data_IF_285358671002
#
_entry.id   IF_285358671002
#
_cell.length_a   1.000
_cell.length_b   1.000
_cell.length_c   1.000
_cell.angle_alpha   90.00
_cell.angle_beta   90.00
_cell.angle_gamma   90.00
#
_symmetry.space_group_name_H-M   'P 1'
#
loop_
_entity.id
_entity.type
_entity.pdbx_description
1 polymer ?
#
# COMPACT_ATOMS: atom_id res chain seq x y z
N UNK A 1 2.17 -7.35 -6.61
CA UNK A 1 3.09 -6.30 -6.73
C UNK A 1 4.15 -6.60 -6.96
N UNK A 2 5.21 -6.20 -7.31
CA UNK A 2 6.57 -6.91 -7.97
C UNK A 2 7.57 -6.47 -7.04
N UNK A 3 7.11 -6.82 -5.64
CA UNK A 3 7.82 -7.21 -4.52
C UNK A 3 7.88 -7.92 -3.91
N UNK A 4 8.76 -8.51 -3.17
CA UNK A 4 8.70 -9.45 -2.24
C UNK A 4 8.48 -9.19 -0.20
N UNK A 5 7.76 -9.64 -0.01
CA UNK A 5 7.45 -9.62 1.56
C UNK A 5 7.57 -10.72 2.37
N UNK A 6 8.63 -10.89 3.57
CA UNK A 6 8.17 -12.26 4.39
C UNK A 6 7.22 -12.54 4.78
N UNK A 7 7.10 -13.89 4.78
CA UNK A 7 5.93 -14.31 5.42
C UNK A 7 5.90 -15.99 6.33
N UNK A 8 5.19 -16.48 7.10
CA UNK A 8 5.47 -17.59 7.71
C UNK A 8 4.31 -18.89 6.94
N UNK A 9 4.78 -19.65 6.24
CA UNK A 9 4.21 -20.83 6.10
C UNK A 9 4.06 -21.77 6.70
N UNK A 10 3.71 -22.89 7.60
CA UNK A 10 3.97 -24.03 8.20
C UNK A 10 5.05 -23.08 9.08
N UNK A 11 6.33 -24.12 9.33
CA UNK A 11 7.38 -23.92 10.01
C UNK A 11 8.26 -22.83 9.62
N UNK A 12 8.40 -22.93 8.50
CA UNK A 12 9.21 -22.20 7.61
C UNK A 12 9.08 -20.40 7.01
N UNK A 13 10.09 -19.80 7.35
CA UNK A 13 9.87 -18.23 6.55
C UNK A 13 9.67 -18.39 5.34
N UNK A 14 8.77 -17.49 4.13
CA UNK A 14 8.88 -17.55 2.84
C UNK A 14 8.89 -16.06 2.33
N UNK A 15 9.70 -15.58 1.42
CA UNK A 15 9.28 -14.31 0.33
C UNK A 15 9.08 -14.42 -0.63
N UNK A 16 7.18 -14.29 -0.52
CA UNK A 16 6.71 -14.56 -1.85
C UNK A 16 6.15 -13.11 -2.16
N UNK A 17 5.06 -12.98 -2.82
CA UNK A 17 4.75 -11.49 -3.61
C UNK A 17 3.79 -10.82 -2.49
N UNK A 18 3.84 -9.95 -2.36
CA UNK A 18 2.69 -9.17 -2.32
C UNK A 18 1.43 -9.16 -3.56
N UNK A 19 0.07 -8.76 -2.95
CA UNK A 19 -1.31 -8.35 -3.72
C UNK A 19 -2.17 -6.90 -3.43
N UNK A 20 -2.42 -6.67 -4.26
CA UNK A 20 -2.81 -4.98 -3.72
C UNK A 20 -3.91 -5.15 -4.57
N UNK A 21 -5.40 -4.24 -3.48
CA UNK A 21 -6.28 -4.13 -4.10
C UNK A 21 -6.65 -2.45 -4.21
N UNK A 22 -7.29 -2.14 -4.97
CA UNK A 22 -8.32 -0.76 -5.01
C UNK A 22 -9.42 -0.42 -5.62
N UNK A 23 -9.82 0.19 -4.85
CA UNK A 23 -12.00 0.90 -5.06
C UNK A 23 -11.97 2.36 -5.42
N UNK A 24 -13.01 2.42 -6.35
CA UNK A 24 -13.64 3.87 -5.87
C UNK A 24 -14.34 4.30 -4.87
N UNK A 25 -14.51 3.02 -3.78
CA UNK A 25 -15.51 3.57 -3.00
C UNK A 25 -14.42 4.82 -1.84
N UNK A 26 -15.22 5.12 -1.46
CA UNK A 26 -15.16 6.67 -0.38
C UNK A 26 -14.70 5.51 0.65
N UNK A 27 -15.57 5.12 1.48
CA UNK A 27 -15.52 4.28 2.49
C UNK A 27 -15.43 3.06 1.89
N UNK A 28 -14.42 1.94 1.81
CA UNK A 28 -14.66 0.35 1.67
C UNK A 28 -15.46 -0.35 2.49
N UNK A 29 -15.98 -1.01 1.99
CA UNK A 29 -16.22 -2.04 3.48
C UNK A 29 -14.95 -3.05 3.80
N UNK A 30 -14.22 -2.64 4.83
CA UNK A 30 -13.40 -3.22 5.37
C UNK A 30 -13.47 -4.83 5.90
N UNK A 31 -14.63 -5.38 6.29
CA UNK A 31 -14.80 -6.74 6.45
C UNK A 31 -14.46 -7.40 5.48
N UNK A 32 -14.99 -7.37 4.28
CA UNK A 32 -14.97 -7.75 3.00
C UNK A 32 -13.34 -7.74 2.14
N UNK A 33 -13.18 -6.44 2.76
CA UNK A 33 -11.38 -6.52 2.27
C UNK A 33 -10.67 -7.45 3.43
N UNK A 34 -10.90 -7.69 4.40
CA UNK A 34 -10.45 -8.62 5.04
C UNK A 34 -10.56 -10.23 4.58
N UNK A 35 -11.93 -10.39 4.50
CA UNK A 35 -12.54 -11.69 3.60
C UNK A 35 -11.62 -12.41 2.52
N UNK A 36 -11.30 -10.73 1.78
CA UNK A 36 -11.10 -11.08 0.49
C UNK A 36 -9.59 -11.45 0.39
N UNK A 37 -8.91 -10.56 1.43
CA UNK A 37 -7.60 -11.17 1.64
C UNK A 37 -7.35 -12.32 2.08
N UNK A 38 -8.31 -12.66 3.15
CA UNK A 38 -7.91 -13.94 3.43
C UNK A 38 -7.90 -14.88 2.34
N UNK A 39 -9.37 -15.22 1.74
CA UNK A 39 -9.29 -15.95 0.40
C UNK A 39 -7.88 -16.01 -1.09
N UNK A 40 -7.50 -14.84 -0.70
CA UNK A 40 -6.39 -14.54 -1.95
C UNK A 40 -5.17 -15.35 -1.06
N UNK A 41 -5.05 -15.19 -0.32
CA UNK A 41 -3.88 -15.55 0.41
C UNK A 41 -4.16 -17.25 0.71
N UNK A 42 -5.36 -17.69 0.62
CA UNK A 42 -5.49 -19.17 0.74
C UNK A 42 -5.52 -19.89 -0.77
N UNK A 43 -6.08 -19.39 -1.46
CA UNK A 43 -5.78 -19.52 -2.99
C UNK A 43 -4.66 -19.57 -3.47
N UNK A 44 -3.77 -18.41 -3.41
CA UNK A 44 -2.37 -18.55 -4.00
C UNK A 44 -1.30 -18.31 -2.98
N UNK A 45 -0.86 -19.45 -2.63
CA UNK A 45 0.41 -20.07 -1.68
C UNK A 45 1.63 -18.99 -2.01
N UNK A 46 1.67 -18.46 -3.17
CA UNK A 46 2.32 -17.31 -3.83
C UNK A 46 2.43 -15.99 -3.30
N UNK A 47 1.51 -15.89 -2.75
CA UNK A 47 1.15 -14.13 -1.93
C UNK A 47 1.48 -14.19 -0.71
N UNK A 48 2.32 -13.43 0.15
CA UNK A 48 2.10 -13.47 1.08
C UNK A 48 1.40 -12.59 1.93
N UNK A 49 0.89 -11.57 0.96
CA UNK A 49 0.64 -10.21 1.39
C UNK A 49 -0.35 -9.68 0.79
N UNK A 50 -1.66 -9.13 1.01
CA UNK A 50 -2.86 -8.34 0.70
C UNK A 50 -2.78 -7.20 1.08
N UNK A 51 -2.60 -5.76 0.31
CA UNK A 51 -2.73 -4.87 0.46
C UNK A 51 -4.10 -3.74 0.18
N UNK A 52 -4.60 -3.05 0.60
CA UNK A 52 -5.32 -2.38 0.11
C UNK A 52 -4.85 -1.12 -0.12
N UNK A 53 -5.22 -0.59 -1.26
CA UNK A 53 -4.57 1.38 -1.71
C UNK A 53 -5.27 2.20 -1.49
N UNK A 54 -4.79 3.45 -0.44
CA UNK A 54 -5.88 4.29 -0.09
C UNK A 54 -5.92 5.50 -1.19
N UNK A 55 -7.05 5.81 -1.17
CA UNK A 55 -7.67 6.87 -2.48
C UNK A 55 -7.94 6.26 -3.51
N UNK A 56 -8.32 6.55 -4.32
CA UNK A 56 -8.71 6.53 -6.22
C UNK A 56 -8.45 5.14 -5.97
N UNK A 57 -9.19 4.27 -7.30
CA UNK A 57 -9.21 3.02 -8.01
C UNK A 57 -7.61 3.29 -8.59
N UNK A 58 -6.83 2.06 -8.87
CA UNK A 58 -5.27 2.55 -9.72
C UNK A 58 -5.79 2.24 -11.08
N UNK A 59 -5.76 2.41 -11.89
CA UNK A 59 -6.33 2.33 -13.17
C UNK A 59 -4.63 1.92 -14.26
N UNK A 60 -3.49 2.34 -13.89
CA UNK A 60 -2.33 1.68 -13.89
C UNK A 60 -2.77 -0.18 -14.64
N UNK A 61 -2.71 -0.06 -15.73
CA UNK A 61 -3.28 -1.87 -16.27
C UNK A 61 -2.36 -2.75 -15.29
N UNK A 62 -0.72 -2.25 -15.12
CA UNK A 62 0.26 -3.62 -14.68
C UNK A 62 1.34 -2.21 -14.36
N UNK A 63 1.60 -2.18 -13.21
CA UNK A 63 2.64 -1.90 -12.50
C UNK A 63 4.23 -2.71 -13.00
N UNK A 64 4.79 -2.20 -13.92
CA UNK A 64 6.16 -3.31 -14.64
C UNK A 64 7.25 -2.80 -13.84
N UNK A 65 7.86 -1.93 -13.35
CA UNK A 65 8.77 -1.06 -13.04
C UNK A 65 8.82 -0.85 -11.12
N UNK A 66 9.79 -1.19 -10.68
CA UNK A 66 10.28 -1.01 -9.12
C UNK A 66 11.00 0.59 -9.18
N UNK A 67 11.24 1.44 -8.31
CA UNK A 67 11.82 2.36 -8.23
C UNK A 67 13.14 1.95 -7.55
N UNK A 68 14.43 2.03 -8.00
CA UNK A 68 15.44 1.30 -7.62
C UNK A 68 15.75 1.83 -6.27
N UNK A 69 15.89 1.02 -5.27
CA UNK A 69 16.01 1.42 -3.90
C UNK A 69 16.76 0.75 -3.41
N UNK A 70 18.25 1.39 -2.89
CA UNK A 70 18.68 0.84 -1.16
C UNK A 70 18.94 1.65 -0.19
N UNK A 71 19.32 1.04 0.69
CA UNK A 71 19.50 1.67 1.95
C UNK A 71 20.91 2.80 2.27
N UNK A 72 20.12 3.77 1.34
CA UNK A 72 20.66 5.23 1.33
C UNK A 72 19.79 5.65 2.83
N UNK A 73 21.16 7.17 3.16
CA UNK A 73 20.83 7.61 4.35
C UNK A 73 19.47 8.37 4.12
N UNK A 74 19.02 9.18 2.48
CA UNK A 74 17.82 9.32 2.34
C UNK A 74 16.72 8.82 2.21
N UNK A 75 16.77 7.45 1.74
CA UNK A 75 15.49 6.48 1.86
C UNK A 75 15.48 6.15 3.44
N UNK A 76 16.47 5.85 3.97
CA UNK A 76 16.07 5.98 5.53
C UNK A 76 15.34 6.86 6.24
N UNK A 77 15.88 8.14 6.23
CA UNK A 77 15.28 9.29 6.89
C UNK A 77 14.15 9.84 6.19
N UNK A 78 13.61 9.43 5.04
CA UNK A 78 12.36 9.32 4.09
C UNK A 78 11.68 8.01 5.28
N UNK A 79 11.76 6.92 5.30
CA UNK A 79 11.22 6.36 6.12
C UNK A 79 11.18 6.40 7.39
N UNK A 80 11.88 7.10 8.19
CA UNK A 80 12.07 7.42 9.69
C UNK A 80 10.70 8.68 9.10
N UNK A 81 10.66 9.55 8.46
CA UNK A 81 9.62 10.62 8.17
C UNK A 81 8.15 10.34 8.28
N UNK A 82 8.15 9.34 7.47
CA UNK A 82 6.82 8.56 7.25
C UNK A 82 5.81 8.11 8.84
N UNK A 83 7.19 7.55 9.26
CA UNK A 83 7.12 6.38 10.86
C UNK A 83 6.57 7.46 11.46
N UNK A 84 7.67 8.68 11.99
CA UNK A 84 7.29 9.84 12.79
C UNK A 84 5.76 10.36 12.50
N UNK A 85 5.37 10.99 11.42
CA UNK A 85 4.46 11.76 11.14
C UNK A 85 3.53 10.33 11.44
N UNK A 86 3.19 9.05 11.23
CA UNK A 86 1.88 8.11 11.15
C UNK A 86 1.63 8.35 13.04
N UNK A 87 3.23 7.92 13.46
CA UNK A 87 2.53 7.92 15.24
C UNK A 87 2.71 9.36 15.90
N UNK A 88 2.85 10.49 15.05
CA UNK A 88 2.14 11.65 15.55
C UNK A 88 0.26 11.54 15.56
N UNK A 89 0.07 10.87 13.81
CA UNK A 89 -1.44 10.78 14.28
C UNK A 89 -1.60 9.94 15.18
N UNK A 90 -1.38 8.83 15.66
CA UNK A 90 -1.71 7.70 16.48
C UNK A 90 -1.89 8.29 17.88
N UNK A 91 -0.97 9.12 18.42
CA UNK A 91 -0.97 10.22 19.43
C UNK A 91 -2.08 10.45 20.04
N UNK A 92 -2.18 11.48 18.57
CA UNK A 92 -3.42 12.55 18.43
C UNK A 92 -4.40 11.98 18.94
N UNK A 93 -5.04 11.04 18.40
CA UNK A 93 -5.97 10.00 18.71
C UNK A 93 -6.08 9.28 19.44
N UNK A 94 -5.20 9.04 20.58
CA UNK A 94 -5.20 8.09 21.47
C UNK A 94 -5.35 6.69 21.02
N UNK A 95 -4.96 6.23 19.80
CA UNK A 95 -4.67 5.11 19.43
C UNK A 95 -3.67 4.30 19.48
N UNK A 96 -2.75 4.73 19.85
CA UNK A 96 -1.12 4.04 19.98
C UNK A 96 -1.12 2.92 21.04
N UNK A 97 -2.22 3.19 22.39
CA UNK A 97 -2.35 1.61 23.28
C UNK A 97 -3.35 0.64 22.64
N UNK A 98 -3.96 1.37 21.51
CA UNK A 98 -5.18 0.00 21.11
C UNK A 98 -4.25 -0.74 20.33
N UNK A 99 -3.21 -0.71 19.79
CA UNK A 99 -2.51 -1.57 18.64
C UNK A 99 -1.17 -2.36 19.54
N UNK A 100 -1.05 -3.45 19.58
CA UNK A 100 -0.15 -3.47 19.83
C UNK A 100 1.11 -3.63 19.20
N UNK A 101 1.25 -3.37 17.58
CA UNK A 101 2.44 -2.73 16.84
C UNK A 101 1.54 -1.69 15.46
N UNK A 102 2.48 -1.02 14.88
CA UNK A 102 2.25 -0.58 14.20
C UNK A 102 3.30 -0.31 12.62
N UNK A 103 4.31 -1.22 12.28
CA UNK A 103 5.44 -0.98 11.11
C UNK A 103 4.57 0.13 10.00
N UNK A 104 5.52 0.54 9.85
CA UNK A 104 5.46 1.99 8.50
C UNK A 104 6.67 1.29 7.71
N UNK A 105 6.26 1.61 6.39
CA UNK A 105 7.19 0.37 5.49
C UNK A 105 7.27 1.23 4.18
N UNK A 106 8.02 1.30 3.76
CA UNK A 106 8.51 2.18 2.43
C UNK A 106 8.49 1.38 1.47
N UNK A 107 7.90 1.61 0.54
CA UNK A 107 8.04 0.50 -0.44
C UNK A 107 8.08 0.59 -1.76
N UNK A 108 9.34 0.34 -3.19
CA UNK A 108 9.91 1.00 -4.26
C UNK A 108 8.77 0.63 -5.17
N UNK A 109 7.56 0.82 -4.88
CA UNK A 109 6.30 1.26 -5.89
C UNK A 109 6.02 2.35 -6.22
N UNK A 110 5.88 3.28 -7.33
CA UNK A 110 5.10 4.20 -7.91
C UNK A 110 3.96 3.87 -8.16
N UNK A 111 2.85 4.24 -7.96
CA UNK A 111 1.53 4.17 -8.67
C UNK A 111 1.38 5.85 -9.95
N UNK A 112 0.58 5.53 -9.91
CA UNK A 112 -0.51 6.72 -10.85
C UNK A 112 0.77 7.15 -12.22
N UNK A 113 1.47 6.64 -12.45
CA UNK A 113 2.23 7.11 -13.46
C UNK A 113 1.77 7.52 -14.70
N UNK A 114 2.07 8.76 -15.45
CA UNK A 114 1.35 9.41 -16.22
C UNK A 114 1.56 8.22 -17.62
N UNK A 115 1.07 8.12 -18.16
CA UNK A 115 1.26 7.27 -19.89
C UNK A 115 1.33 8.63 -20.64
N UNK A 116 2.12 9.15 -21.20
CA UNK A 116 2.36 10.10 -22.50
C UNK A 116 1.97 9.71 -23.82
N UNK A 117 0.93 10.24 -24.29
CA UNK A 117 0.54 10.49 -25.68
C UNK A 117 2.00 10.96 -26.10
N UNK A 118 1.95 10.25 -27.92
CA UNK A 118 3.06 11.17 -28.81
C UNK A 118 2.70 12.18 -28.89
N UNK A 119 1.48 13.06 -28.95
CA UNK A 119 0.96 14.17 -29.48
C UNK A 119 0.56 14.75 -28.20
N UNK A 120 1.09 16.34 -28.17
CA UNK A 120 1.19 17.04 -27.26
C UNK A 120 0.03 17.66 -26.19
N UNK A 121 -1.25 16.36 -26.13
CA UNK A 121 -2.54 16.51 -25.50
C UNK A 121 -2.01 15.95 -24.40
N UNK A 122 -1.93 16.37 -23.06
CA UNK A 122 -2.32 15.98 -21.75
C UNK A 122 -3.55 15.48 -21.83
N UNK A 123 -3.80 13.62 -21.52
CA UNK A 123 -5.08 13.48 -20.98
C UNK A 123 -4.89 13.28 -19.53
N UNK A 124 -6.15 14.20 -18.95
CA UNK A 124 -6.44 14.43 -18.18
C UNK A 124 -6.97 13.13 -17.56
N UNK A 125 -6.96 12.43 -16.55
CA UNK A 125 -6.87 11.01 -16.07
C UNK A 125 -8.62 11.36 -15.25
N UNK A 126 -9.38 12.41 -15.03
CA UNK A 126 -10.32 12.71 -14.94
C UNK A 126 -11.51 12.21 -16.13
N UNK A 127 -11.71 11.80 -17.41
CA UNK A 127 -11.93 11.83 -18.49
C UNK A 127 -13.08 10.60 -18.29
N UNK A 128 -13.50 10.45 -17.71
CA UNK A 128 -14.73 9.08 -17.31
C UNK A 128 -14.83 7.91 -18.51
N UNK A 129 -14.68 8.36 -19.97
CA UNK A 129 -14.47 7.96 -21.19
C UNK A 129 -13.64 7.14 -21.48
N UNK A 130 -12.22 7.36 -20.98
CA UNK A 130 -11.03 6.77 -20.92
C UNK A 130 -11.07 5.46 -21.31
N UNK A 131 -11.92 4.65 -20.72
CA UNK A 131 -12.07 2.99 -21.03
C UNK A 131 -12.63 2.48 -22.31
N UNK A 132 -13.04 3.22 -23.22
CA UNK A 132 -13.69 3.07 -24.49
C UNK A 132 -12.68 4.06 -25.46
N UNK A 133 -11.56 4.76 -25.04
CA UNK A 133 -11.32 4.86 -26.59
C UNK A 133 -9.55 3.86 -26.54
N UNK A 134 -9.63 2.76 -27.41
CA UNK A 134 -8.40 2.07 -28.20
C UNK A 134 -7.70 2.88 -28.37
N UNK A 135 -6.40 3.39 -27.65
CA UNK A 135 -5.38 3.57 -27.99
C UNK A 135 -4.16 2.96 -29.01
N UNK A 136 -3.89 3.34 -29.96
CA UNK A 136 -3.11 2.05 -30.62
C UNK A 136 -1.62 2.34 -30.19
N UNK A 137 -1.12 1.02 -29.77
CA UNK A 137 0.13 1.37 -28.76
C UNK A 137 1.28 1.91 -29.79
N UNK A 138 1.02 2.10 -30.91
CA UNK A 138 2.07 2.86 -31.68
C UNK A 138 2.13 4.13 -31.24
N UNK A 139 1.21 4.79 -30.21
CA UNK A 139 0.85 6.29 -29.74
C UNK A 139 1.29 6.42 -28.38
N UNK A 140 1.87 5.77 -27.66
CA UNK A 140 2.11 5.55 -26.31
C UNK A 140 4.13 6.08 -26.40
N UNK A 141 4.34 6.73 -25.67
CA UNK A 141 5.85 7.11 -25.19
C UNK A 141 5.52 5.54 -24.25
N UNK A 142 7.51 5.16 -23.79
CA UNK A 142 7.73 4.34 -22.77
C UNK A 142 7.48 4.88 -21.20
N UNK A 143 6.81 3.73 -20.56
CA UNK A 143 5.92 4.49 -19.36
C UNK A 143 7.20 5.58 -18.51
N UNK A 144 6.94 6.49 -17.93
CA UNK A 144 7.45 7.35 -17.35
C UNK A 144 8.61 6.78 -16.21
N UNK A 145 9.50 7.08 -16.11
CA UNK A 145 10.91 5.93 -14.96
C UNK A 145 10.28 5.91 -13.33
N UNK A 146 10.29 5.51 -12.96
CA UNK A 146 9.77 5.38 -11.35
C UNK A 146 10.82 5.87 -10.46
N UNK A 147 10.74 6.88 -9.68
CA UNK A 147 11.04 7.52 -9.03
C UNK A 147 10.40 7.72 -7.20
N UNK A 148 9.14 7.58 -7.51
CA UNK A 148 8.52 7.86 -6.17
C UNK A 148 8.24 6.48 -5.55
N UNK A 149 8.54 6.58 -4.05
CA UNK A 149 7.66 5.17 -3.02
C UNK A 149 6.56 5.53 -2.50
N UNK A 150 5.74 4.40 -2.35
CA UNK A 150 4.57 4.30 -1.59
C UNK A 150 4.75 3.60 -0.17
N UNK A 151 3.90 4.02 1.15
CA UNK A 151 4.22 3.82 2.17
C UNK A 151 3.05 2.66 2.77
N UNK A 152 3.41 1.79 3.20
CA UNK A 152 2.21 0.55 3.45
C UNK A 152 2.37 0.55 5.26
N UNK A 153 1.22 0.86 5.64
CA UNK A 153 0.69 0.99 7.23
C UNK A 153 0.41 -0.10 7.69
N UNK A 154 0.97 -0.84 8.50
CA UNK A 154 1.40 -2.18 8.84
C UNK A 154 0.36 -2.06 10.14
N UNK A 155 -1.06 -1.93 10.80
CA UNK A 155 -1.59 -2.45 11.93
C UNK A 155 -1.48 -3.43 12.42
N UNK A 156 -1.18 -4.11 13.52
CA UNK A 156 -1.03 -5.23 14.32
C UNK A 156 -1.74 -5.59 15.48
N UNK A 157 -2.33 -6.35 15.75
CA UNK A 157 -3.33 -7.16 16.70
C UNK A 157 -2.71 -8.22 16.94
N UNK A 158 -2.10 -8.26 18.51
CA UNK A 158 -1.61 -9.60 19.14
C UNK A 158 -1.40 -9.53 20.53
N UNK A 159 -1.63 -10.84 20.82
CA UNK A 159 -1.61 -11.22 22.45
C UNK A 159 -0.29 -12.00 22.85
N UNK A 160 0.64 -12.84 21.55
CA UNK A 160 1.52 -13.60 21.97
C UNK A 160 2.74 -13.36 20.58
N UNK A 161 2.22 -12.62 19.79
CA UNK A 161 3.74 -12.57 18.41
C UNK A 161 3.27 -13.35 17.16
N UNK A 162 2.60 -14.82 17.99
CA UNK A 162 3.01 -15.77 17.29
C UNK A 162 1.51 -15.96 16.20
N UNK A 163 0.57 -15.38 16.73
CA UNK A 163 -0.41 -15.04 15.48
C UNK A 163 -0.98 -13.64 15.89
N UNK A 164 -1.49 -13.07 14.75
CA UNK A 164 -2.17 -11.54 14.94
C UNK A 164 -3.32 -11.27 13.56
N UNK A 165 -3.49 -10.22 13.71
CA UNK A 165 -4.66 -9.36 12.84
C UNK A 165 -4.25 -8.13 12.41
N UNK A 166 -4.64 -7.58 11.50
CA UNK A 166 -4.45 -6.04 11.61
C UNK A 166 -5.91 -5.55 12.03
N UNK A 167 -5.89 -4.18 12.27
CA UNK A 167 -6.66 -3.55 13.17
C UNK A 167 -7.63 -3.14 11.93
N UNK A 168 -9.30 -3.20 12.41
CA UNK A 168 -10.13 -2.69 11.32
C UNK A 168 -10.28 -1.17 11.97
N UNK A 169 -10.04 -0.15 10.74
CA UNK A 169 -10.44 1.14 10.84
C UNK A 169 -12.45 0.88 11.04
N UNK A 170 -12.65 2.09 11.84
CA UNK A 170 -13.95 1.89 12.33
C UNK A 170 -14.23 1.10 13.38
N UNK A 171 -13.88 0.47 14.06
CA UNK A 171 -13.46 -1.04 15.33
C UNK A 171 -12.75 -0.13 16.14
N UNK A 172 -11.36 -0.43 15.61
CA UNK A 172 -10.17 -0.24 16.80
C UNK A 172 -9.67 0.90 16.62
N UNK A 173 -9.67 2.61 15.88
CA UNK A 173 -9.94 3.50 15.58
C UNK A 173 -10.71 3.93 14.51
N UNK A 174 -11.16 5.08 14.86
CA UNK A 174 -11.73 6.03 13.99
C UNK A 174 -11.49 6.05 12.64
N UNK A 175 -12.18 5.86 11.64
CA UNK A 175 -12.09 6.32 10.12
C UNK A 175 -10.81 7.30 10.01
N UNK A 176 -11.51 8.65 10.25
CA UNK A 176 -10.84 9.87 10.03
C UNK A 176 -9.23 10.02 10.67
N UNK A 177 -9.05 9.09 11.32
CA UNK A 177 -7.59 8.65 11.69
C UNK A 177 -6.52 8.32 10.85
N UNK A 178 -6.96 7.65 10.07
CA UNK A 178 -6.32 6.88 8.83
C UNK A 178 -6.55 8.15 8.21
N UNK A 179 -7.33 8.77 7.33
CA UNK A 179 -7.52 9.93 6.40
C UNK A 179 -6.71 11.22 7.11
N UNK A 180 -6.06 11.64 8.21
CA UNK A 180 -5.79 12.37 8.69
C UNK A 180 -3.71 11.99 8.23
N UNK A 181 -3.69 10.60 8.63
CA UNK A 181 -2.67 9.89 8.50
C UNK A 181 -1.99 9.95 6.99
N UNK A 182 -2.96 9.45 6.26
CA UNK A 182 -2.31 9.58 4.71
C UNK A 182 -1.84 11.26 4.25
N UNK A 183 -3.16 11.79 4.55
CA UNK A 183 -2.96 13.26 4.22
C UNK A 183 -1.59 13.85 4.97
N UNK A 184 -1.66 13.72 6.17
CA UNK A 184 0.11 14.42 6.85
C UNK A 184 1.11 13.95 6.37
N UNK A 185 1.16 12.25 6.08
CA UNK A 185 2.69 11.63 5.62
C UNK A 185 2.90 12.17 3.84
N UNK A 186 1.46 12.26 3.06
CA UNK A 186 1.43 12.86 1.44
C UNK A 186 2.00 14.33 1.55
N UNK A 187 1.65 14.98 2.22
CA UNK A 187 1.89 16.67 2.37
C UNK A 187 3.33 17.11 2.79
N UNK A 188 3.66 15.99 3.89
CA UNK A 188 5.04 16.87 4.85
C UNK A 188 6.33 15.47 3.93
N UNK A 189 6.17 14.48 3.54
CA UNK A 189 6.91 13.59 2.87
C UNK A 189 7.04 13.74 1.68
N UNK A 190 8.05 14.27 1.00
CA UNK A 190 8.30 14.39 -0.56
C UNK A 190 8.20 12.80 -1.51
N UNK A 191 7.82 12.83 -2.60
CA UNK A 191 8.47 11.56 -2.93
C UNK A 191 7.26 10.12 -3.02
N UNK A 192 6.04 10.66 -2.05
CA UNK A 192 5.11 9.42 -1.35
C UNK A 192 4.05 9.63 -2.51
N UNK A 193 3.99 8.45 -3.37
CA UNK A 193 3.22 8.14 -4.58
C UNK A 193 1.64 7.92 -4.12
N UNK A 194 1.56 6.99 -3.16
CA UNK A 194 0.59 6.25 -2.37
C UNK A 194 0.80 6.09 -0.99
N UNK A 195 -0.13 5.78 -0.52
CA UNK A 195 -0.60 4.94 1.01
C UNK A 195 -1.35 3.67 0.83
N UNK A 196 -0.90 2.85 1.76
CA UNK A 196 -1.78 1.22 1.23
C UNK A 196 -1.59 0.60 2.92
N UNK A 197 -2.55 0.48 2.96
CA UNK A 197 -3.24 -0.94 4.11
C UNK A 197 -2.73 -2.13 4.46
N UNK A 198 -2.13 -2.87 4.95
CA UNK A 198 -2.07 -3.80 5.12
C UNK A 198 -3.43 -5.04 5.96
N UNK A 199 -3.86 -5.96 4.84
CA UNK A 199 -5.19 -6.67 5.18
C UNK A 199 -4.70 -7.92 5.42
N UNK A 200 -3.27 -8.72 5.59
CA UNK A 200 -2.99 -9.55 6.07
C UNK A 200 -3.14 -10.12 7.31
N UNK A 201 -3.08 -11.12 7.93
CA UNK A 201 -3.12 -11.97 9.35
C UNK A 201 -1.99 -12.43 9.21
N UNK A 202 -1.19 -12.87 10.61
CA UNK A 202 -0.42 -13.70 10.75
C UNK A 202 -1.01 -15.11 11.47
N UNK A 203 -0.59 -16.31 10.61
CA UNK A 203 0.11 -16.51 9.19
C UNK A 203 -1.04 -15.99 8.10
N UNK A 204 -0.61 -16.19 6.78
CA UNK A 204 0.68 -16.18 6.20
C UNK A 204 2.00 -14.90 6.03
N UNK A 205 1.59 -14.13 6.48
CA UNK A 205 2.19 -12.86 6.99
C UNK A 205 3.22 -12.83 8.11
N UNK A 206 3.99 -12.07 8.78
CA UNK A 206 4.59 -11.45 9.84
C UNK A 206 3.93 -9.76 10.14
N UNK A 207 4.59 -9.72 11.56
CA UNK A 207 4.31 -8.29 11.89
C UNK A 207 4.96 -7.61 10.90
N UNK A 208 6.97 -8.11 10.63
CA UNK A 208 7.56 -6.70 9.84
C UNK A 208 7.18 -7.14 8.35
N UNK A 209 7.61 -6.28 7.35
CA UNK A 209 7.46 -7.20 5.84
C UNK A 209 8.98 -7.36 5.58
N UNK A 210 10.14 -6.35 6.24
CA UNK A 210 11.51 -6.58 5.65
C UNK A 210 11.76 -6.14 4.51
#
# INVERSE_FOLDING_TARGET
>A
MLIRSVGVQGDARTYSFAAAISSNDEKPNWNELFILARLITKACHHINRVVYILGKKILDAEITQVTRTSLTQDIVDKARACDDHAMVILKRYNAYSALSQMPVVLIPIQFDRQIYLNDHEEINKTDENINERIIPLTRLRPIASSFQHSVVLRTFLTKDFMTGRPAVPGETFPFEMLDDMCQTIKSNVPGISRILYDLTSKPPATTEWE
#
